data_IF_065889442437
#
_entry.id   IF_065889442437
#
_cell.length_a   1.000
_cell.length_b   1.000
_cell.length_c   1.000
_cell.angle_alpha   90.00
_cell.angle_beta   90.00
_cell.angle_gamma   90.00
#
_symmetry.space_group_name_H-M   'P 1'
#
loop_
_entity.id
_entity.type
_entity.pdbx_description
1 polymer ?
#
# COMPACT_ATOMS: atom_id res chain seq x y z
N UNK A 1 4.01 17.07 -26.83
CA UNK A 1 3.78 15.83 -27.44
C UNK A 1 2.85 14.61 -25.98
N UNK A 2 1.96 14.43 -25.98
CA UNK A 2 1.15 13.52 -25.26
C UNK A 2 1.76 12.31 -25.25
N UNK A 3 2.11 11.21 -23.45
CA UNK A 3 2.52 10.47 -24.02
C UNK A 3 1.57 8.96 -23.75
N UNK A 4 1.28 9.14 -24.98
CA UNK A 4 -0.26 7.87 -24.83
C UNK A 4 0.46 6.78 -24.32
N UNK A 5 -0.48 6.18 -23.20
CA UNK A 5 -0.44 4.74 -22.87
C UNK A 5 -0.38 3.51 -24.08
N UNK A 6 1.16 3.10 -24.23
CA UNK A 6 1.41 1.92 -25.19
C UNK A 6 1.63 0.68 -24.98
N UNK A 7 1.32 0.24 -23.83
CA UNK A 7 1.46 -1.00 -23.23
C UNK A 7 0.25 -1.67 -22.18
N UNK A 8 -0.75 -2.45 -22.71
CA UNK A 8 -1.28 -3.09 -22.30
C UNK A 8 -0.39 -4.37 -21.85
N UNK A 9 0.13 -4.26 -20.54
CA UNK A 9 1.11 -5.46 -20.90
C UNK A 9 0.72 -7.21 -20.75
N UNK A 10 1.09 -7.43 -21.65
CA UNK A 10 0.51 -9.18 -21.69
C UNK A 10 0.05 -10.12 -20.57
N UNK A 11 0.42 -9.44 -18.95
CA UNK A 11 -0.13 -10.23 -18.37
C UNK A 11 -1.15 -9.42 -17.69
N UNK A 12 -1.81 -8.34 -17.98
CA UNK A 12 -2.94 -7.40 -17.83
C UNK A 12 -4.15 -8.27 -17.66
N UNK A 13 -4.43 -9.24 -16.31
CA UNK A 13 -5.38 -9.83 -16.44
C UNK A 13 -6.51 -8.76 -16.64
N UNK A 14 -7.57 -10.07 -17.55
CA UNK A 14 -8.68 -9.43 -18.35
C UNK A 14 -10.11 -8.76 -16.87
N UNK A 15 -10.07 -7.68 -17.18
CA UNK A 15 -10.94 -7.34 -15.97
C UNK A 15 -11.79 -7.54 -15.88
N UNK A 16 -12.75 -8.74 -15.73
CA UNK A 16 -13.82 -9.17 -16.14
C UNK A 16 -14.92 -8.75 -15.15
N UNK A 17 -14.03 -8.15 -13.64
CA UNK A 17 -14.89 -7.50 -12.73
C UNK A 17 -15.48 -6.32 -12.76
N UNK A 18 -15.26 -5.83 -13.81
CA UNK A 18 -15.95 -4.23 -14.90
C UNK A 18 -17.13 -4.83 -15.29
N UNK A 19 -17.70 -6.07 -15.59
CA UNK A 19 -18.71 -6.42 -15.99
C UNK A 19 -19.37 -6.77 -14.84
N UNK A 20 -19.25 -6.91 -13.87
CA UNK A 20 -19.92 -7.43 -12.61
C UNK A 20 -20.59 -5.59 -12.44
N UNK A 21 -21.86 -5.59 -12.71
CA UNK A 21 -22.63 -4.40 -12.17
C UNK A 21 -22.53 -4.20 -10.79
N UNK A 22 -22.61 -4.52 -9.91
CA UNK A 22 -22.32 -4.23 -8.78
C UNK A 22 -20.80 -4.02 -8.53
N UNK A 23 -20.02 -4.95 -8.51
CA UNK A 23 -18.68 -4.38 -8.55
C UNK A 23 -18.53 -2.57 -9.06
N UNK A 24 -19.07 -2.97 -10.49
CA UNK A 24 -18.91 -1.51 -10.97
C UNK A 24 -19.70 -0.38 -10.60
N UNK A 25 -20.70 -0.17 -9.60
CA UNK A 25 -21.87 0.28 -8.94
C UNK A 25 -20.70 0.79 -7.87
N UNK A 26 -19.93 0.06 -6.98
CA UNK A 26 -19.32 0.13 -5.52
C UNK A 26 -18.36 0.83 -6.29
N UNK A 27 -17.34 0.35 -7.29
CA UNK A 27 -16.22 1.36 -7.54
C UNK A 27 -16.85 2.35 -8.11
N UNK A 28 -17.96 2.63 -8.78
CA UNK A 28 -17.90 4.51 -9.29
C UNK A 28 -18.57 5.41 -8.31
N UNK A 29 -18.82 4.49 -6.80
CA UNK A 29 -19.19 5.81 -6.05
C UNK A 29 -19.97 6.67 -6.11
N UNK A 30 -21.04 6.85 -7.19
CA UNK A 30 -21.85 7.76 -7.59
C UNK A 30 -21.55 8.65 -8.41
N UNK A 31 -20.14 8.55 -9.25
CA UNK A 31 -19.55 8.27 -10.20
C UNK A 31 -20.18 7.97 -12.21
N UNK A 32 -20.34 8.70 -12.74
CA UNK A 32 -21.19 7.83 -14.40
C UNK A 32 -19.74 7.29 -14.75
N UNK A 33 -18.35 7.42 -14.50
CA UNK A 33 -16.98 6.55 -15.52
C UNK A 33 -16.28 6.50 -14.35
N UNK A 34 -15.18 5.46 -14.85
CA UNK A 34 -13.99 5.21 -13.89
C UNK A 34 -13.13 6.96 -14.02
N UNK A 35 -13.19 7.49 -15.28
CA UNK A 35 -12.60 8.62 -14.91
C UNK A 35 -12.71 9.76 -14.18
N UNK A 36 -14.20 10.01 -14.05
CA UNK A 36 -14.69 10.86 -13.02
C UNK A 36 -14.50 10.41 -11.36
N UNK A 37 -14.51 8.89 -11.48
CA UNK A 37 -13.95 8.53 -10.33
C UNK A 37 -12.85 8.99 -9.77
N UNK A 38 -11.34 8.60 -10.65
CA UNK A 38 -9.85 8.91 -10.58
C UNK A 38 -9.62 9.97 -10.84
N UNK A 39 -10.83 11.56 -11.38
CA UNK A 39 -10.14 12.92 -11.47
C UNK A 39 -10.63 12.89 -9.71
N UNK A 40 -11.74 12.52 -8.72
CA UNK A 40 -11.63 12.73 -7.91
C UNK A 40 -10.52 12.45 -6.49
N UNK A 41 -9.83 11.29 -7.20
CA UNK A 41 -8.07 10.64 -5.84
C UNK A 41 -7.13 12.39 -6.74
N UNK A 42 -6.84 12.99 -5.63
CA UNK A 42 -5.63 13.57 -5.17
C UNK A 42 -4.39 12.98 -5.39
N UNK A 43 -3.85 12.56 -6.65
CA UNK A 43 -2.96 11.48 -6.39
C UNK A 43 -1.39 12.00 -5.64
N UNK A 44 -1.55 13.61 -5.36
CA UNK A 44 -0.27 13.71 -4.16
C UNK A 44 -0.70 13.76 -3.12
N UNK A 45 -2.17 13.85 -2.87
CA UNK A 45 -2.29 13.33 -1.48
C UNK A 45 -2.17 12.10 -1.11
N UNK A 46 -2.58 10.85 -1.71
CA UNK A 46 -2.20 9.65 -1.67
C UNK A 46 -0.86 9.21 -2.10
N UNK A 47 -0.34 9.52 -2.29
CA UNK A 47 1.76 9.47 -1.68
C UNK A 47 2.08 10.12 -0.92
N UNK A 48 1.68 11.40 -0.67
CA UNK A 48 1.88 11.62 0.86
C UNK A 48 1.44 10.78 1.99
N UNK A 49 0.39 10.64 1.97
CA UNK A 49 0.02 9.65 3.01
C UNK A 49 0.30 7.84 3.38
N UNK A 50 0.36 7.49 1.99
CA UNK A 50 1.25 6.34 1.71
C UNK A 50 2.59 6.40 2.63
N UNK A 51 3.48 7.41 2.38
CA UNK A 51 4.90 7.93 2.47
C UNK A 51 5.01 8.03 4.08
N UNK A 52 3.83 8.96 4.76
CA UNK A 52 3.35 8.97 6.44
C UNK A 52 2.97 7.20 6.63
N UNK A 53 2.65 6.32 6.32
CA UNK A 53 2.25 5.24 6.86
C UNK A 53 3.63 4.29 6.47
N UNK A 54 4.06 4.64 5.66
CA UNK A 54 5.52 3.82 5.28
C UNK A 54 6.82 4.24 6.26
N UNK A 55 6.86 5.51 6.83
CA UNK A 55 7.59 5.85 8.20
C UNK A 55 6.78 5.58 9.60
N UNK A 56 5.66 5.04 9.64
CA UNK A 56 5.10 4.72 10.80
C UNK A 56 4.99 3.23 10.85
N UNK A 57 4.82 2.52 9.83
CA UNK A 57 5.36 0.83 9.81
C UNK A 57 6.86 0.59 9.93
N UNK A 58 7.06 0.00 11.29
CA UNK A 58 8.64 -0.44 10.77
C UNK A 58 9.24 0.58 12.11
N UNK A 59 8.81 1.82 12.45
CA UNK A 59 9.71 2.60 13.56
C UNK A 59 9.55 1.70 14.78
N UNK A 60 10.58 1.02 15.21
CA UNK A 60 10.41 0.69 16.58
C UNK A 60 10.94 1.30 17.72
N UNK A 61 9.98 1.82 18.43
CA UNK A 61 10.62 2.77 19.79
C UNK A 61 11.84 2.71 19.98
N UNK A 62 12.12 3.95 20.33
CA UNK A 62 14.02 4.43 21.04
C UNK A 62 14.15 2.81 21.40
N UNK A 63 13.61 2.86 22.73
CA UNK A 63 13.81 1.57 23.65
C UNK A 63 14.07 0.13 23.35
N UNK A 64 13.15 -0.32 22.33
CA UNK A 64 13.32 -1.07 22.05
C UNK A 64 14.22 -1.22 21.25
N UNK A 65 14.62 -0.14 20.23
CA UNK A 65 16.02 -0.08 19.08
C UNK A 65 17.05 -0.48 20.42
N UNK A 66 17.16 0.57 21.43
CA UNK A 66 18.51 0.50 22.60
C UNK A 66 18.50 -1.24 22.60
N UNK A 67 17.33 -1.58 23.55
CA UNK A 67 17.46 -3.32 23.51
C UNK A 67 17.63 -4.30 22.53
N UNK A 68 17.34 -4.12 21.41
CA UNK A 68 17.98 -4.78 20.55
C UNK A 68 19.59 -4.77 20.00
N UNK A 69 20.01 -3.56 20.19
CA UNK A 69 21.28 -3.31 20.10
C UNK A 69 22.48 -3.72 21.34
N UNK A 70 21.76 -3.92 22.14
CA UNK A 70 22.65 -4.65 23.50
C UNK A 70 23.19 -6.17 23.19
N UNK A 71 24.43 -6.14 23.29
CA UNK A 71 25.31 -7.32 22.47
C UNK A 71 24.63 -8.20 23.29
N UNK A 72 24.34 -8.75 24.67
CA UNK A 72 23.81 -9.57 25.11
C UNK A 72 22.15 -9.94 24.70
N UNK A 73 21.37 -9.18 24.39
CA UNK A 73 19.82 -9.28 23.95
C UNK A 73 19.83 -10.25 23.00
N UNK A 74 20.59 -10.86 21.79
CA UNK A 74 19.85 -12.23 21.34
C UNK A 74 19.99 -13.29 22.28
N UNK A 75 20.99 -13.49 23.59
CA UNK A 75 21.44 -14.70 24.62
C UNK A 75 19.82 -14.38 25.58
N UNK A 76 19.63 -13.38 25.98
CA UNK A 76 18.55 -13.34 26.89
C UNK A 76 17.05 -13.31 26.36
N UNK A 77 17.43 -13.22 24.93
CA UNK A 77 15.76 -14.13 23.95
C UNK A 77 16.19 -15.32 24.07
N UNK A 78 16.87 -15.59 23.66
CA UNK A 78 17.00 -17.28 23.48
C UNK A 78 16.65 -18.02 24.84
N UNK A 79 17.16 -17.41 26.10
CA UNK A 79 16.81 -17.94 27.43
C UNK A 79 15.34 -18.16 27.58
N UNK A 80 14.67 -16.69 27.10
CA UNK A 80 12.88 -16.64 27.33
C UNK A 80 12.94 -17.52 26.50
N UNK A 81 12.99 -17.65 25.12
CA UNK A 81 12.56 -18.94 24.71
C UNK A 81 13.24 -20.45 24.28
N UNK A 82 13.84 -20.35 25.57
CA UNK A 82 14.58 -21.88 25.57
C UNK A 82 15.60 -22.15 24.26
N UNK A 83 15.99 -21.72 23.64
CA UNK A 83 16.79 -21.88 22.34
C UNK A 83 18.30 -21.47 23.22
#
# INVERSE_FOLDING_TARGET
MNKTLKTILSDTPLVKNLENKEYLDIILDGCNTLEQRFARVDSKLVLQELDKKRKETGRLPQILKKMIREPAFPRKLGELFGC
#
